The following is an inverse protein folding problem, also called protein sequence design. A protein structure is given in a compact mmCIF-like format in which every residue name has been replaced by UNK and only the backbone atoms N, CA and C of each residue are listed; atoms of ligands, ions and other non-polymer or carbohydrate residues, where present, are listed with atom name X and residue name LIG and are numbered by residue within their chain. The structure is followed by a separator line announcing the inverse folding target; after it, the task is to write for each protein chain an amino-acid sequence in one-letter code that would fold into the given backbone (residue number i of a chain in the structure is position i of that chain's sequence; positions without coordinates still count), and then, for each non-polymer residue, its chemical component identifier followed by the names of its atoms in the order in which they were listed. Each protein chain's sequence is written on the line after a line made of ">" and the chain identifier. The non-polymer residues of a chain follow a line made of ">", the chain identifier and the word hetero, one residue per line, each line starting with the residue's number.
data_IF_825427871283
#
_entry.id   IF_825427871283
#
_cell.length_a   1.000
_cell.length_b   1.000
_cell.length_c   1.000
_cell.angle_alpha   90.00
_cell.angle_beta   90.00
_cell.angle_gamma   90.00
#
_symmetry.space_group_name_H-M   'P 1'
#
loop_
_entity.id
_entity.type
_entity.pdbx_description
1 polymer ?
#
# COMPACT_ATOMS: atom_id res chain seq x y z
N UNK A 1 0.00 -31.03 1.28
CA UNK A 1 1.71 -30.32 0.74
C UNK A 1 2.29 -30.23 1.62
N UNK A 2 1.54 -29.77 2.75
CA UNK A 2 2.19 -29.40 4.08
C UNK A 2 2.87 -30.17 5.00
N UNK A 3 2.48 -31.94 4.63
CA UNK A 3 3.59 -32.86 5.75
C UNK A 3 4.48 -32.62 4.49
N UNK A 4 4.39 -32.67 3.22
CA UNK A 4 6.16 -32.60 2.67
C UNK A 4 7.05 -31.75 2.67
N UNK A 5 6.28 -30.76 3.14
CA UNK A 5 6.98 -29.28 3.65
C UNK A 5 7.59 -29.49 4.30
N UNK A 6 7.26 -29.94 5.14
CA UNK A 6 7.64 -30.19 6.83
C UNK A 6 8.41 -31.40 6.80
N UNK A 7 8.51 -32.73 6.04
CA UNK A 7 8.59 -33.46 5.73
C UNK A 7 10.78 -33.26 6.06
N UNK A 8 10.02 -32.49 4.51
CA UNK A 8 11.40 -31.70 4.04
C UNK A 8 12.41 -31.07 4.84
N UNK A 9 11.95 -29.81 5.44
CA UNK A 9 12.08 -29.11 6.49
C UNK A 9 13.23 -29.79 7.59
N UNK A 10 12.48 -30.62 7.86
CA UNK A 10 13.33 -31.16 9.08
C UNK A 10 14.12 -32.32 8.67
N UNK A 11 14.13 -32.87 7.27
CA UNK A 11 15.04 -33.85 6.68
C UNK A 11 16.21 -33.08 5.97
N UNK A 12 16.17 -31.38 6.15
CA UNK A 12 16.97 -30.28 5.17
C UNK A 12 18.00 -30.10 6.46
N UNK A 13 17.25 -30.43 7.59
CA UNK A 13 18.35 -29.86 9.14
C UNK A 13 19.25 -30.82 9.56
N UNK A 14 20.24 -30.49 8.69
CA UNK A 14 21.38 -31.48 8.56
C UNK A 14 22.84 -30.51 9.23
N UNK A 15 23.85 -30.92 9.74
CA UNK A 15 25.08 -30.05 10.44
C UNK A 15 25.61 -29.93 8.74
N UNK A 16 25.12 -30.60 7.44
CA UNK A 16 26.02 -30.42 5.96
C UNK A 16 26.06 -28.68 5.62
N UNK A 17 27.35 -28.51 5.36
CA UNK A 17 27.74 -26.71 5.06
C UNK A 17 27.43 -27.58 3.46
N UNK A 18 26.10 -26.23 3.32
CA UNK A 18 25.65 -25.57 2.05
C UNK A 18 26.92 -25.46 1.64
N UNK A 19 27.46 -25.94 0.34
CA UNK A 19 28.36 -25.45 -1.05
C UNK A 19 28.16 -23.88 -1.09
N UNK A 20 29.42 -22.93 -1.22
CA UNK A 20 29.27 -21.69 -1.87
C UNK A 20 28.62 -21.66 -2.75
N UNK A 21 28.82 -22.44 -4.01
CA UNK A 21 28.03 -22.43 -4.81
C UNK A 21 26.46 -22.31 -4.85
N UNK A 22 25.75 -22.91 -3.84
CA UNK A 22 24.53 -23.36 -3.99
C UNK A 22 23.74 -22.52 -3.19
N UNK A 23 24.74 -21.26 -2.60
CA UNK A 23 24.33 -19.85 -1.59
C UNK A 23 23.58 -18.69 -2.45
N UNK A 24 22.63 -18.56 -2.29
CA UNK A 24 22.16 -17.17 -3.06
C UNK A 24 22.64 -16.45 -3.32
N UNK A 25 23.57 -15.43 -4.04
CA UNK A 25 23.88 -13.57 -4.37
C UNK A 25 23.09 -13.15 -3.16
N UNK A 26 24.09 -12.48 -2.25
CA UNK A 26 23.53 -11.57 -1.48
C UNK A 26 24.03 -10.25 -1.97
N UNK A 27 23.15 -9.78 -2.77
CA UNK A 27 23.23 -8.86 -3.33
C UNK A 27 22.57 -7.58 -2.15
N UNK A 28 22.28 -6.29 -2.05
CA UNK A 28 21.93 -5.53 -1.17
C UNK A 28 19.94 -5.63 -1.32
N UNK A 29 19.66 -5.97 -2.40
CA UNK A 29 18.49 -6.14 -2.66
C UNK A 29 17.99 -7.90 -2.07
N UNK A 30 18.25 -8.22 -2.20
CA UNK A 30 17.97 -9.90 -1.70
C UNK A 30 18.59 -9.82 -0.13
N UNK A 31 19.97 -9.29 0.71
CA UNK A 31 19.16 -9.41 1.71
C UNK A 31 17.93 -8.40 2.26
N UNK A 32 17.70 -7.22 1.58
CA UNK A 32 16.60 -6.37 2.20
C UNK A 32 15.18 -7.36 2.25
N UNK A 33 14.95 -7.90 0.87
CA UNK A 33 13.98 -8.62 0.97
C UNK A 33 13.98 -9.76 1.89
N UNK A 34 14.67 -10.63 2.06
CA UNK A 34 14.88 -11.77 2.72
C UNK A 34 14.50 -10.95 4.10
N UNK A 35 15.16 -9.64 4.71
CA UNK A 35 14.69 -9.85 5.78
C UNK A 35 13.78 -8.89 6.02
N UNK A 36 12.93 -8.53 5.58
CA UNK A 36 11.76 -7.69 5.14
C UNK A 36 10.52 -8.83 5.57
N UNK A 37 10.78 -9.97 4.31
CA UNK A 37 9.80 -11.13 4.64
C UNK A 37 9.39 -11.75 6.05
N UNK A 38 11.03 -12.19 6.71
CA UNK A 38 10.96 -12.55 8.18
C UNK A 38 10.37 -11.90 8.86
N UNK A 39 10.55 -10.00 8.70
CA UNK A 39 9.91 -9.61 9.53
C UNK A 39 8.63 -9.11 9.21
N UNK A 40 8.01 -9.33 8.37
CA UNK A 40 6.33 -8.97 8.00
C UNK A 40 6.00 -10.89 8.81
N UNK A 41 6.33 -11.88 8.45
CA UNK A 41 5.87 -13.10 8.97
C UNK A 41 6.05 -13.18 10.64
N UNK A 42 6.96 -13.18 11.17
CA UNK A 42 7.13 -12.77 12.76
C UNK A 42 6.75 -11.95 13.53
N UNK A 43 6.04 -10.70 13.06
CA UNK A 43 5.19 -9.69 13.52
C UNK A 43 3.63 -9.96 12.95
N UNK A 44 3.27 -11.18 12.04
CA UNK A 44 2.01 -11.11 12.09
C UNK A 44 1.40 -10.16 11.39
N UNK A 45 2.46 -9.44 10.60
CA UNK A 45 1.95 -8.19 9.43
C UNK A 45 0.84 -8.84 8.27
N UNK A 46 1.12 -10.23 7.95
CA UNK A 46 0.04 -10.71 7.25
C UNK A 46 -1.20 -11.52 7.53
N UNK A 47 -1.00 -11.64 8.67
CA UNK A 47 -2.69 -11.60 9.44
C UNK A 47 -3.47 -10.86 8.65
N UNK A 48 -3.44 -9.08 8.61
CA UNK A 48 -4.12 -8.62 8.77
C UNK A 48 -4.11 -7.73 6.73
N UNK A 49 -2.23 -7.78 6.09
CA UNK A 49 -2.13 -7.56 5.30
C UNK A 49 -2.19 -8.24 4.48
N UNK A 50 -2.46 -7.88 2.82
CA UNK A 50 -2.30 -8.90 1.68
C UNK A 50 -1.17 -8.47 1.09
N UNK A 51 -0.38 -8.87 0.26
CA UNK A 51 1.04 -8.92 -0.52
C UNK A 51 1.34 -9.94 -1.13
N UNK A 52 1.57 -9.70 -2.62
CA UNK A 52 1.38 -10.66 -3.26
C UNK A 52 1.10 -11.98 -4.00
N UNK A 53 -0.37 -11.44 -3.16
CA UNK A 53 -1.81 -12.62 -3.04
C UNK A 53 -1.64 -13.31 -2.27
N UNK A 54 -0.65 -12.89 -0.72
CA UNK A 54 -0.50 -13.55 0.17
C UNK A 54 -1.17 -13.08 1.56
N UNK A 55 -1.65 -13.59 2.79
CA UNK A 55 -1.71 -12.80 3.47
C UNK A 55 -3.50 -12.48 4.07
N UNK A 56 -4.10 -11.46 4.87
CA UNK A 56 -5.20 -11.02 4.90
C UNK A 56 -5.96 -11.81 5.21
N UNK A 57 -5.49 -12.45 6.31
CA UNK A 57 -6.42 -13.85 6.79
C UNK A 57 -7.64 -13.04 7.29
N UNK A 58 -7.55 -11.84 7.80
CA UNK A 58 -9.37 -11.11 8.53
C UNK A 58 -9.99 -10.74 6.96
N UNK A 59 -9.71 -10.32 6.18
CA UNK A 59 -10.47 -10.06 4.91
C UNK A 59 -11.65 -11.50 4.81
N UNK A 60 -11.23 -12.15 4.67
CA UNK A 60 -12.63 -13.81 4.63
C UNK A 60 -13.25 -13.28 6.07
N UNK A 61 -13.18 -12.64 7.02
CA UNK A 61 -13.97 -12.12 8.63
C UNK A 61 -14.98 -11.18 7.82
N UNK A 62 -14.09 -10.27 6.95
CA UNK A 62 -14.57 -8.72 6.32
C UNK A 62 -15.72 -9.46 5.24
N UNK A 63 -15.74 -10.71 4.68
CA UNK A 63 -16.34 -10.95 3.99
C UNK A 63 -17.57 -11.45 4.71
N UNK A 64 -17.63 -12.33 5.88
CA UNK A 64 -18.78 -13.08 6.50
C UNK A 64 -19.69 -12.00 7.15
N UNK A 65 -18.79 -11.22 7.48
CA UNK A 65 -19.35 -9.98 8.04
C UNK A 65 -20.16 -9.17 7.01
N UNK A 66 -19.59 -9.34 6.29
CA UNK A 66 -20.51 -7.81 4.85
C UNK A 66 -21.80 -9.03 4.11
N UNK A 67 -21.79 -10.38 4.60
CA UNK A 67 -22.84 -11.49 4.51
C UNK A 67 -24.21 -11.21 5.47
N UNK A 68 -23.51 -11.19 6.59
CA UNK A 68 -24.46 -10.69 7.92
C UNK A 68 -25.00 -9.42 7.49
N UNK A 69 -24.41 -8.30 7.64
CA UNK A 69 -24.93 -6.94 7.90
C UNK A 69 -25.43 -6.34 6.35
N UNK A 70 -25.44 -7.22 5.22
CA UNK A 70 -25.76 -6.86 3.87
C UNK A 70 -26.73 -8.12 3.08
N UNK A 71 -25.90 -8.51 2.35
CA UNK A 71 -26.11 -9.52 1.51
C UNK A 71 -25.18 -10.61 0.89
N UNK A 72 -25.31 -11.63 0.07
CA UNK A 72 -24.17 -12.35 -0.72
C UNK A 72 -23.66 -11.43 -1.56
N UNK A 73 -24.00 -10.72 -2.34
CA UNK A 73 -23.81 -9.82 -3.67
C UNK A 73 -22.40 -9.06 -2.85
N UNK A 74 -22.83 -8.13 -1.74
CA UNK A 74 -21.99 -7.44 -1.29
C UNK A 74 -20.51 -7.99 -0.41
N UNK A 75 -20.84 -9.06 -0.15
CA UNK A 75 -19.83 -10.27 0.38
C UNK A 75 -18.68 -10.39 -1.06
N UNK A 76 -19.09 -10.82 -1.64
CA UNK A 76 -19.02 -11.54 -2.83
C UNK A 76 -18.46 -9.95 -3.99
N UNK A 77 -18.55 -8.80 -3.41
CA UNK A 77 -17.67 -7.35 -4.03
C UNK A 77 -16.30 -7.68 -3.45
N UNK A 78 -15.31 -7.49 -4.41
CA UNK A 78 -14.08 -7.46 -3.76
C UNK A 78 -13.62 -6.38 -3.37
N UNK A 79 -14.67 -5.55 -4.39
CA UNK A 79 -14.13 -3.89 -3.98
C UNK A 79 -14.63 -3.13 -2.36
N UNK A 80 -15.96 -3.77 -1.90
CA UNK A 80 -16.32 -3.27 -1.06
C UNK A 80 -15.82 -4.12 -0.05
N UNK A 81 -15.57 -5.33 -0.01
CA UNK A 81 -14.62 -6.01 0.94
C UNK A 81 -13.26 -5.15 1.23
N UNK A 82 -12.92 -5.00 0.71
CA UNK A 82 -11.73 -3.84 0.54
C UNK A 82 -11.06 -2.77 1.26
N UNK A 83 -12.48 -2.06 1.01
CA UNK A 83 -12.93 -0.54 1.05
C UNK A 83 -12.75 -0.71 2.84
N UNK A 84 -13.69 -1.93 3.48
CA UNK A 84 -13.51 -2.30 5.17
C UNK A 84 -12.46 -3.28 5.76
N UNK A 85 -11.21 -3.84 4.46
CA UNK A 85 -10.45 -4.52 5.22
C UNK A 85 -9.01 -3.69 5.42
N UNK A 86 -8.28 -4.30 6.15
CA UNK A 86 -6.68 -3.40 6.11
C UNK A 86 -5.67 -3.49 4.50
N UNK A 87 -5.36 -2.37 4.21
CA UNK A 87 -4.45 -2.29 2.70
C UNK A 87 -3.90 -3.09 2.53
N UNK A 88 -3.50 -3.58 0.95
CA UNK A 88 -2.88 -3.93 -0.02
C UNK A 88 -1.56 -3.73 0.77
N UNK A 89 -0.22 -4.25 0.28
CA UNK A 89 0.60 -3.56 0.86
C UNK A 89 1.84 -3.61 -0.75
N UNK A 90 0.90 -3.96 -1.42
CA UNK A 90 2.21 -4.27 -3.17
C UNK A 90 1.99 -2.68 -3.68
N UNK A 91 3.18 -2.31 -4.23
CA UNK A 91 3.40 -1.14 -4.63
C UNK A 91 3.98 -0.29 -3.33
N UNK A 92 3.77 -0.25 -1.95
CA UNK A 92 4.01 0.52 -0.87
C UNK A 92 4.98 1.13 -0.67
N UNK A 93 6.43 0.31 -1.57
CA UNK A 93 7.75 1.53 -1.63
C UNK A 93 7.94 2.22 -2.79
N UNK A 94 7.48 2.30 -3.87
CA UNK A 94 6.67 3.11 -4.92
C UNK A 94 5.52 4.15 -4.43
N UNK A 95 4.64 3.94 -3.78
CA UNK A 95 3.77 4.62 -3.41
C UNK A 95 3.87 5.30 -2.21
N UNK A 96 4.54 5.44 -0.97
CA UNK A 96 4.90 6.21 0.01
C UNK A 96 6.50 6.66 0.03
N UNK A 97 6.36 7.64 0.84
CA UNK A 97 7.76 8.61 0.70
C UNK A 97 8.38 7.69 2.46
N UNK A 98 9.74 7.32 2.40
CA UNK A 98 9.91 6.65 3.68
C UNK A 98 9.96 7.38 4.71
N UNK A 99 10.20 8.90 4.79
CA UNK A 99 10.06 9.92 5.86
C UNK A 99 9.02 9.48 6.65
N UNK A 100 7.73 9.96 5.48
CA UNK A 100 6.56 9.59 6.00
C UNK A 100 5.89 8.60 6.47
N UNK A 101 6.42 7.10 5.60
CA UNK A 101 6.01 5.87 6.25
C UNK A 101 6.58 5.53 7.80
N UNK A 102 8.09 5.86 8.16
CA UNK A 102 8.32 6.06 9.11
C UNK A 102 7.61 6.58 10.53
N UNK A 103 7.53 8.16 10.22
CA UNK A 103 6.87 8.45 11.13
C UNK A 103 5.39 8.49 11.24
N UNK A 104 4.64 7.97 10.20
CA UNK A 104 3.36 7.22 10.45
C UNK A 104 3.88 5.83 11.52
N UNK A 105 4.66 4.74 10.80
CA UNK A 105 4.78 3.98 12.04
C UNK A 105 4.67 4.46 13.42
N UNK A 106 6.03 5.64 13.75
CA UNK A 106 6.41 6.49 15.23
C UNK A 106 4.49 6.80 16.02
N UNK A 107 3.72 6.94 14.83
CA UNK A 107 2.63 7.65 15.73
C UNK A 107 1.40 7.44 14.42
N UNK A 108 0.71 6.23 14.54
CA UNK A 108 -0.13 5.16 13.91
C UNK A 108 -1.48 6.37 13.98
N UNK A 109 -1.54 6.96 12.46
CA UNK A 109 -2.65 7.55 12.55
C UNK A 109 -3.77 7.18 10.86
N UNK A 110 -4.77 7.88 11.53
CA UNK A 110 -6.18 7.47 10.57
C UNK A 110 -6.13 7.59 9.17
N UNK A 111 -5.74 6.93 8.25
CA UNK A 111 -5.65 7.48 6.55
C UNK A 111 -6.98 6.90 6.43
N UNK A 112 -7.92 6.13 6.50
CA UNK A 112 -9.21 6.18 5.93
C UNK A 112 -10.10 6.40 6.82
N UNK A 113 -10.44 7.27 6.93
CA UNK A 113 -11.83 8.02 8.22
C UNK A 113 -13.11 6.78 8.02
N UNK A 114 -13.14 5.96 7.57
CA UNK A 114 -14.05 5.33 7.20
C UNK A 114 -13.99 3.82 7.83
N UNK A 115 -12.64 3.13 8.07
CA UNK A 115 -12.36 1.94 8.51
C UNK A 115 -11.86 1.99 10.02
N UNK A 116 -12.80 0.95 10.26
CA UNK A 116 -12.69 0.57 11.80
C UNK A 116 -11.47 0.05 12.66
N UNK A 117 -10.97 -0.87 11.49
CA UNK A 117 -10.30 -1.74 12.01
C UNK A 117 -8.43 -0.78 11.63
N UNK A 118 -7.82 -1.04 13.30
CA UNK A 118 -6.63 -0.40 13.00
C UNK A 118 -5.44 -0.71 13.22
N UNK A 119 -4.32 -0.59 12.82
CA UNK A 119 -3.08 -0.87 12.63
C UNK A 119 -2.45 -1.32 14.12
N UNK A 120 -1.82 -2.52 14.78
CA UNK A 120 -1.38 -2.61 16.00
C UNK A 120 -0.27 -1.26 16.18
N UNK A 121 0.03 -0.62 17.17
CA UNK A 121 1.25 0.21 17.64
C UNK A 121 1.98 -0.86 18.01
N UNK A 122 3.73 -0.73 17.52
CA UNK A 122 4.75 -1.69 17.74
C UNK A 122 6.02 -1.00 18.01
N UNK A 123 6.49 -1.20 19.44
CA UNK A 123 7.40 -0.98 19.86
C UNK A 123 9.10 -0.91 18.99
N UNK A 124 9.03 -1.04 17.82
CA UNK A 124 10.07 -1.01 16.95
C UNK A 124 10.94 -0.34 16.98
N UNK A 125 12.34 -0.38 16.85
CA UNK A 125 13.62 0.90 16.64
C UNK A 125 13.92 1.57 15.27
N UNK A 126 13.64 2.60 15.27
CA UNK A 126 14.02 3.56 13.62
C UNK A 126 14.83 2.72 13.14
N UNK A 127 15.37 1.68 13.33
CA UNK A 127 16.54 0.70 12.13
C UNK A 127 15.35 -0.25 12.20
N UNK A 128 14.71 -1.05 12.71
CA UNK A 128 13.83 -1.67 12.19
C UNK A 128 12.77 -1.79 11.25
N UNK A 129 12.61 -0.30 11.54
CA UNK A 129 11.33 0.13 10.89
C UNK A 129 11.86 0.95 9.32
N UNK A 130 13.39 1.17 9.18
CA UNK A 130 13.82 1.39 8.21
C UNK A 130 14.43 0.23 7.40
N UNK A 131 14.80 -0.49 7.96
CA UNK A 131 14.41 -2.10 7.13
C UNK A 131 13.62 -2.59 6.54
N UNK A 132 12.20 -2.35 7.17
CA UNK A 132 11.38 -2.84 6.64
C UNK A 132 10.41 -1.92 5.62
N UNK A 133 11.12 -0.40 5.42
CA UNK A 133 10.93 0.67 4.62
C UNK A 133 12.10 0.17 3.33
N UNK A 134 13.41 -0.25 3.83
CA UNK A 134 14.22 -0.83 2.77
C UNK A 134 13.67 -1.90 1.99
N UNK A 135 12.96 -2.81 2.65
CA UNK A 135 12.21 -4.14 2.46
C UNK A 135 11.36 -3.56 1.19
N UNK A 136 10.35 -2.67 1.59
CA UNK A 136 9.55 -2.24 0.39
C UNK A 136 9.67 -1.49 -1.05
N UNK A 137 10.96 -0.75 -0.67
CA UNK A 137 11.08 -0.27 -1.60
C UNK A 137 12.14 -0.99 -2.72
N UNK A 138 13.21 -1.81 -2.31
CA UNK A 138 13.53 -3.22 -2.92
C UNK A 138 13.09 -4.23 -3.55
N UNK A 139 11.97 -4.16 -3.21
CA UNK A 139 10.61 -5.44 -3.54
C UNK A 139 9.69 -4.14 -4.61
N UNK A 140 10.04 -2.90 -4.85
CA UNK A 140 9.29 -2.26 -6.20
C UNK A 140 10.59 -1.64 -6.63
N UNK A 141 11.51 -2.49 -6.77
CA UNK A 141 12.82 -1.95 -7.82
C UNK A 141 13.55 -0.59 -7.55
N UNK A 142 12.89 -0.10 -5.99
CA UNK A 142 13.43 1.51 -6.12
C UNK A 142 14.27 1.25 -5.17
N UNK A 143 15.62 1.77 -5.82
CA UNK A 143 16.89 2.45 -4.94
C UNK A 143 17.19 3.69 -4.32
N UNK A 144 16.08 4.52 -4.03
CA UNK A 144 16.27 5.92 -2.95
C UNK A 144 16.25 5.71 -1.92
N UNK A 145 16.96 6.01 -1.46
CA UNK A 145 17.11 6.11 0.16
C UNK A 145 16.10 7.56 0.48
N UNK A 146 16.36 8.33 -0.15
CA UNK A 146 15.71 9.73 0.44
C UNK A 146 15.41 10.39 -0.94
N UNK A 147 14.32 11.08 -0.41
CA UNK A 147 13.63 11.88 -1.63
C UNK A 147 13.52 13.30 -1.29
N UNK A 148 13.75 14.06 -2.25
CA UNK A 148 13.36 15.74 -1.89
C UNK A 148 12.28 15.76 -1.74
N UNK A 149 11.78 16.85 -1.00
CA UNK A 149 9.83 17.24 -1.42
C UNK A 149 9.62 18.02 -2.97
N UNK A 150 8.33 17.34 -3.35
CA UNK A 150 8.52 17.81 -4.86
C UNK A 150 7.86 19.77 -4.71
N UNK A 151 8.95 20.15 -5.78
CA UNK A 151 9.10 21.75 -5.90
C UNK A 151 7.98 21.76 -6.72
N UNK A 152 7.24 23.09 -6.90
CA UNK A 152 6.46 23.43 -7.94
C UNK A 152 5.91 24.98 -7.67
N UNK A 153 5.74 25.23 -8.70
CA UNK A 153 5.46 27.04 -8.73
C UNK A 153 3.78 27.37 -9.17
N UNK A 154 3.33 27.95 -8.05
CA UNK A 154 1.80 28.18 -8.27
C UNK A 154 1.18 28.68 -9.41
N UNK A 155 2.21 29.82 -10.04
CA UNK A 155 1.60 30.17 -11.21
C UNK A 155 2.25 29.49 -13.05
N UNK A 156 2.63 28.26 -12.42
CA UNK A 156 2.89 27.75 -13.94
C UNK A 156 1.94 27.12 -14.32
N UNK A 157 2.09 26.49 -15.75
CA UNK A 157 0.78 26.30 -16.39
C UNK A 157 0.50 24.80 -15.58
N UNK A 158 1.54 24.02 -15.51
CA UNK A 158 1.00 22.28 -14.39
C UNK A 158 0.41 23.03 -13.47
N UNK A 159 0.31 23.60 -12.20
CA UNK A 159 -0.49 23.78 -11.68
C UNK A 159 -1.34 24.19 -11.78
N UNK A 160 -1.59 25.37 -12.66
CA UNK A 160 -2.86 25.36 -13.17
C UNK A 160 -4.01 24.22 -13.83
N UNK A 161 -3.37 23.75 -14.60
CA UNK A 161 -3.62 22.49 -15.00
C UNK A 161 -4.05 21.61 -14.04
N UNK A 162 -3.28 21.29 -12.91
CA UNK A 162 -3.66 20.56 -12.30
C UNK A 162 -4.95 20.84 -11.33
N UNK A 163 -5.33 22.49 -10.92
CA UNK A 163 -6.41 22.84 -10.52
C UNK A 163 -7.29 22.57 -11.41
N UNK A 164 -7.46 22.77 -12.80
CA UNK A 164 -8.26 22.18 -13.48
C UNK A 164 -8.99 20.74 -13.68
N UNK A 165 -7.58 19.65 -13.58
CA UNK A 165 -7.91 18.39 -13.25
C UNK A 165 -8.69 17.93 -11.81
N UNK A 166 -8.32 18.58 -10.75
CA UNK A 166 -8.77 18.41 -9.58
C UNK A 166 -10.53 18.75 -9.57
N UNK A 167 -10.56 20.02 -10.62
CA UNK A 167 -12.25 20.69 -10.38
C UNK A 167 -12.84 19.77 -11.51
N UNK A 168 -12.52 19.11 -12.53
CA UNK A 168 -13.43 18.19 -13.62
C UNK A 168 -13.41 16.54 -13.14
N UNK A 169 -12.48 16.39 -12.12
CA UNK A 169 -12.22 14.89 -11.90
C UNK A 169 -13.42 14.52 -10.69
N UNK A 170 -13.81 15.92 -10.15
CA UNK A 170 -14.70 16.06 -9.03
C UNK A 170 -14.24 14.94 -7.99
N UNK A 171 -12.83 15.56 -7.40
CA UNK A 171 -12.18 14.29 -6.43
C UNK A 171 -12.99 14.80 -5.09
N UNK A 172 -13.49 15.69 -4.54
CA UNK A 172 -13.97 16.19 -3.47
C UNK A 172 -15.24 15.75 -3.09
N UNK A 173 -16.10 14.59 -4.33
CA UNK A 173 -17.21 13.88 -4.25
C UNK A 173 -16.84 12.74 -3.19
N UNK A 174 -15.48 12.15 -3.21
CA UNK A 174 -15.28 10.86 -2.99
C UNK A 174 -14.16 10.91 -1.37
N UNK A 175 -13.08 12.30 -1.76
CA UNK A 175 -12.26 12.64 -1.01
C UNK A 175 -12.49 13.44 0.16
N UNK A 176 -11.52 13.26 1.10
CA UNK A 176 -11.48 14.47 2.29
C UNK A 176 -10.79 15.95 1.59
N UNK A 177 -10.98 17.19 2.40
CA UNK A 177 -9.66 18.21 2.25
C UNK A 177 -9.80 18.51 3.95
N UNK A 178 -8.91 18.73 4.20
CA UNK A 178 -8.60 19.01 5.75
C UNK A 178 -9.61 18.25 6.36
N UNK A 179 -10.40 19.17 7.05
CA UNK A 179 -11.79 18.66 7.52
C UNK A 179 -12.89 18.77 6.91
N UNK A 180 -13.01 19.27 5.56
CA UNK A 180 -14.37 19.17 4.52
C UNK A 180 -14.43 18.20 4.15
N UNK A 181 -15.71 17.56 4.54
CA UNK A 181 -16.35 15.97 4.24
C UNK A 181 -16.48 15.59 2.99
N UNK A 182 -16.52 14.78 2.59
CA UNK A 182 -16.64 14.38 0.77
C UNK A 182 -18.48 14.74 0.63
N UNK A 183 -18.91 15.14 -0.43
CA UNK A 183 -20.26 15.28 -0.77
C UNK A 183 -20.84 14.03 -0.86
N UNK A 184 -20.62 12.92 -1.14
CA UNK A 184 -20.85 11.82 -1.37
C UNK A 184 -21.27 10.64 -0.09
N UNK A 185 -21.97 9.41 0.03
CA UNK A 185 -22.50 8.96 1.10
C UNK A 185 -20.89 8.29 1.83
N UNK A 186 -20.40 8.02 3.06
CA UNK A 186 -20.04 7.32 3.45
C UNK A 186 -19.18 5.61 3.22
N UNK A 187 -19.75 5.29 1.95
CA UNK A 187 -19.08 4.36 1.27
C UNK A 187 -18.44 4.75 0.42
N UNK A 188 -18.52 5.98 0.03
CA UNK A 188 -17.41 6.39 -1.60
C UNK A 188 -16.64 7.22 -0.72
N UNK A 189 -16.34 7.45 1.04
CA UNK A 189 -15.45 8.30 1.32
C UNK A 189 -13.94 8.09 1.14
N UNK A 190 -12.77 8.50 0.77
CA UNK A 190 -11.51 7.99 0.43
C UNK A 190 -10.93 8.80 1.51
N UNK A 191 -9.45 8.61 1.45
CA UNK A 191 -8.12 9.51 2.16
C UNK A 191 -8.75 11.24 1.64
N UNK A 192 -8.03 12.25 3.05
CA UNK A 192 -7.60 13.05 2.95
C UNK A 192 -6.54 13.29 1.82
N UNK A 193 -6.90 14.53 0.65
CA UNK A 193 -5.98 14.63 -0.19
C UNK A 193 -5.01 15.83 0.28
N UNK A 194 -4.73 16.14 1.83
CA UNK A 194 -3.95 17.35 2.24
C UNK A 194 -3.05 16.62 2.52
N UNK A 195 -3.19 14.87 2.49
CA UNK A 195 -1.85 14.31 2.70
C UNK A 195 -1.02 13.96 1.73
N UNK A 196 -1.53 14.06 0.55
CA UNK A 196 -0.72 13.86 -0.71
C UNK A 196 0.48 13.73 -0.83
N UNK A 197 0.61 14.92 -0.61
CA UNK A 197 2.11 16.26 -0.82
C UNK A 197 3.14 15.28 -0.07
N UNK A 198 2.93 15.28 0.92
CA UNK A 198 3.46 14.54 2.26
C UNK A 198 3.40 12.85 1.85
N UNK A 199 2.49 12.20 1.72
CA UNK A 199 2.79 10.85 1.85
C UNK A 199 2.77 10.61 0.71
N UNK A 200 2.64 10.63 -0.35
CA UNK A 200 2.71 9.92 -1.93
C UNK A 200 3.66 10.42 -2.74
N UNK A 201 4.23 9.66 -3.37
CA UNK A 201 5.19 9.91 -4.70
C UNK A 201 4.97 10.49 -5.67
N UNK A 202 4.96 11.10 -6.23
CA UNK A 202 4.46 11.48 -8.01
C UNK A 202 4.54 10.73 -8.84
N UNK A 203 5.85 9.75 -9.26
CA UNK A 203 5.61 8.74 -9.89
C UNK A 203 4.25 7.83 -9.75
N UNK A 204 4.28 7.19 -8.53
CA UNK A 204 3.49 6.56 -7.81
C UNK A 204 1.95 6.70 -8.55
N UNK A 205 1.63 8.16 -8.23
CA UNK A 205 0.42 9.22 -9.01
C UNK A 205 0.16 9.21 -9.93
N UNK A 206 1.08 9.28 -11.27
CA UNK A 206 0.74 9.24 -12.17
C UNK A 206 0.58 8.00 -12.74
N UNK A 207 1.05 6.92 -12.18
CA UNK A 207 0.70 5.63 -12.51
C UNK A 207 -0.33 5.37 -12.09
N UNK A 208 -1.26 5.47 -11.13
CA UNK A 208 -2.14 5.04 -10.24
C UNK A 208 -3.23 6.31 -11.17
N UNK A 209 -3.33 7.19 -11.40
CA UNK A 209 -4.10 8.18 -12.12
C UNK A 209 -4.68 7.51 -13.47
N UNK A 210 -3.10 7.11 -14.28
CA UNK A 210 -3.53 6.20 -15.73
C UNK A 210 -4.21 5.15 -15.14
N UNK A 211 -4.01 4.04 -14.32
CA UNK A 211 -4.75 2.70 -14.40
C UNK A 211 -4.79 2.58 -12.57
N UNK A 212 -5.91 3.14 -12.21
CA UNK A 212 -6.26 2.80 -10.73
C UNK A 212 -6.44 1.07 -10.40
N UNK A 213 -6.79 0.47 -11.73
CA UNK A 213 -7.04 -0.96 -11.48
C UNK A 213 -5.56 -1.65 -11.51
N UNK A 214 -5.20 -1.56 -12.13
CA UNK A 214 -3.43 -2.23 -12.44
C UNK A 214 -2.80 -1.91 -11.09
N UNK A 215 -2.37 -1.10 -10.72
CA UNK A 215 -2.04 -0.48 -9.54
C UNK A 215 -2.47 -1.17 -7.95
N UNK A 216 -3.85 -1.24 -7.87
CA UNK A 216 -4.55 -1.25 -6.64
C UNK A 216 -5.82 -1.79 -7.23
N UNK A 217 -5.70 -3.78 -7.41
CA UNK A 217 -6.94 -4.08 -8.20
C UNK A 217 -8.40 -3.86 -6.80
N UNK A 218 -9.32 -4.05 -7.31
CA UNK A 218 -10.62 -3.37 -6.33
C UNK A 218 -10.57 -2.52 -5.87
N UNK A 219 -9.81 -1.55 -5.87
CA UNK A 219 -10.24 0.15 -5.65
C UNK A 219 -11.10 0.68 -6.12
N UNK A 220 -12.02 1.36 -5.44
CA UNK A 220 -13.38 2.03 -5.81
C UNK A 220 -12.90 3.63 -6.44
N UNK A 221 -11.35 3.68 -6.71
CA UNK A 221 -11.26 5.00 -7.53
C UNK A 221 -11.07 4.93 -8.62
N UNK A 222 -12.03 5.65 -9.77
CA UNK A 222 -11.76 5.80 -11.08
C UNK A 222 -10.87 5.74 -11.66
N UNK A 223 -10.15 5.89 -12.79
CA UNK A 223 -9.25 6.40 -13.72
C UNK A 223 -10.04 8.01 -14.31
N UNK A 224 -9.35 8.76 -13.97
CA UNK A 224 -9.63 10.79 -13.46
C UNK A 224 -9.67 10.88 -14.72
N UNK A 225 -10.54 12.05 -15.35
CA UNK A 225 -10.00 12.09 -16.79
C UNK A 225 -8.91 13.02 -16.77
N UNK A 226 -7.78 13.29 -17.12
CA UNK A 226 -6.62 14.01 -17.68
C UNK A 226 -6.68 13.81 -19.14
N UNK A 227 -7.23 15.18 -19.36
CA UNK A 227 -6.82 15.74 -20.34
C UNK A 227 -5.22 15.54 -20.77
N UNK A 228 -5.09 14.67 -22.15
CA UNK A 228 -3.71 13.95 -23.25
C UNK A 228 -3.85 15.36 -24.48
N UNK A 229 -3.21 16.03 -24.21
CA UNK A 229 -2.95 16.70 -25.86
C UNK A 229 -3.29 15.67 -26.51
N UNK A 230 -4.41 15.62 -27.79
CA UNK A 230 -4.89 15.28 -29.24
C UNK A 230 -3.64 14.65 -29.58
N UNK A 231 -2.86 13.39 -30.05
CA UNK A 231 -1.85 12.88 -30.63
C UNK A 231 -2.05 13.85 -32.64
N UNK A 232 -1.78 14.83 -32.12
CA UNK A 232 -1.06 15.59 -33.26
C UNK A 232 -0.75 14.62 -34.65
#
# INVERSE_FOLDING_TARGET
>A
KEITSLVTLIMGLVNDEIPKSKLPERSPKFLAVSKGEQFLHTNNCLGCHKLDGDGGAIWASTEDWLREVADETNAEDRSLVQSFSPPLLDTQGRKTQPQWLLNWFKNISMVRPHLQVRMPSFNFTDKEWNNLISYFQHKDDLNLAYENPHDFKLKSSSYKAGERIAEMGACNNCHFYGDEKPKQTALTWAPNLVLSKDRLRTDWLQEFFSNPQDVMPGTKMPAPYIPTEEPT
#
